data_IF_728147803565
#
_entry.id   IF_728147803565
#
_cell.length_a   1.000
_cell.length_b   1.000
_cell.length_c   1.000
_cell.angle_alpha   90.00
_cell.angle_beta   90.00
_cell.angle_gamma   90.00
#
_symmetry.space_group_name_H-M   'P 1'
#
loop_
_entity.id
_entity.type
_entity.pdbx_description
1 polymer ?
#
# COMPACT_ATOMS: atom_id res chain seq x y z
N UNK A 1 14.60 33.89 -4.77
CA UNK A 1 13.78 32.96 -3.92
C UNK A 1 12.49 31.87 -4.80
N UNK A 2 12.88 30.99 -5.61
CA UNK A 2 11.87 30.03 -6.28
C UNK A 2 10.64 29.84 -4.96
N UNK A 3 9.37 29.76 -5.14
CA UNK A 3 8.45 29.80 -4.32
C UNK A 3 7.80 27.97 -4.60
N UNK A 4 8.57 27.27 -3.15
CA UNK A 4 8.38 25.68 -3.28
C UNK A 4 6.91 25.51 -3.10
N UNK A 5 5.80 26.23 -4.08
CA UNK A 5 4.64 25.92 -4.11
C UNK A 5 4.42 24.36 -3.89
N UNK A 6 4.01 23.81 -2.14
CA UNK A 6 4.23 22.46 -2.81
C UNK A 6 2.66 22.05 -3.34
N UNK A 7 2.94 21.10 -4.49
CA UNK A 7 1.76 20.91 -4.73
C UNK A 7 0.95 20.27 -4.11
N UNK A 8 -0.45 20.41 -4.67
CA UNK A 8 -1.71 20.09 -3.52
C UNK A 8 -1.87 18.35 -4.65
N UNK A 9 -1.48 17.05 -3.38
CA UNK A 9 -1.32 16.12 -4.04
C UNK A 9 -2.59 15.33 -5.27
N UNK A 10 -2.60 14.95 -6.06
CA UNK A 10 -4.23 14.35 -6.53
C UNK A 10 -4.63 13.47 -5.81
N UNK A 11 -5.93 13.33 -6.32
CA UNK A 11 -6.69 12.08 -4.98
C UNK A 11 -6.10 10.86 -4.83
N UNK A 12 -5.31 10.47 -5.90
CA UNK A 12 -5.03 9.21 -5.66
C UNK A 12 -3.83 9.34 -4.78
N UNK A 13 -2.88 10.48 -5.26
CA UNK A 13 -1.46 10.61 -4.51
C UNK A 13 -1.81 11.16 -2.72
N UNK A 14 -3.22 11.69 -2.60
CA UNK A 14 -3.48 11.69 -0.75
C UNK A 14 -3.87 10.51 -0.44
N UNK A 15 -4.41 9.64 -0.83
CA UNK A 15 -4.59 7.76 -0.40
C UNK A 15 -3.14 7.31 0.21
N UNK A 16 -2.58 7.73 -0.62
CA UNK A 16 -0.78 7.08 0.23
C UNK A 16 0.16 8.01 1.39
N UNK A 17 -0.81 9.59 0.92
CA UNK A 17 -0.26 10.18 2.09
C UNK A 17 -1.07 9.66 3.39
N UNK A 18 -2.11 9.32 3.09
CA UNK A 18 -3.00 9.51 4.48
C UNK A 18 -2.63 7.91 4.99
N UNK A 19 -1.73 7.17 4.21
CA UNK A 19 -1.09 5.89 4.82
C UNK A 19 0.24 5.62 5.39
N UNK A 20 0.89 7.33 5.09
CA UNK A 20 2.28 7.40 5.58
C UNK A 20 2.00 8.07 6.81
N UNK A 21 0.60 9.33 6.68
CA UNK A 21 0.46 9.82 8.48
C UNK A 21 -0.09 9.40 8.93
N UNK A 22 -1.10 8.03 8.66
CA UNK A 22 -1.58 6.99 9.40
C UNK A 22 -0.44 5.77 10.69
N UNK A 23 0.54 6.01 9.53
CA UNK A 23 2.30 5.33 10.05
C UNK A 23 2.84 6.32 11.00
N UNK A 24 3.04 7.40 10.84
CA UNK A 24 3.63 8.60 11.42
C UNK A 24 2.39 8.42 12.93
N UNK A 25 1.40 9.07 12.82
CA UNK A 25 0.52 9.03 14.16
C UNK A 25 0.89 7.73 14.95
N UNK A 26 0.81 6.75 14.18
CA UNK A 26 0.65 5.14 15.30
C UNK A 26 2.58 5.25 16.16
N UNK A 27 3.47 6.11 15.32
CA UNK A 27 5.22 6.49 15.88
C UNK A 27 5.08 7.11 16.78
N UNK A 28 4.03 8.14 16.68
CA UNK A 28 3.84 9.47 17.34
C UNK A 28 3.36 8.80 18.89
N UNK A 29 2.40 8.37 19.06
CA UNK A 29 1.80 7.56 20.02
C UNK A 29 2.55 6.43 20.76
N UNK A 30 3.13 6.20 20.04
CA UNK A 30 4.04 5.23 20.80
C UNK A 30 5.21 5.34 21.41
N UNK A 31 5.55 6.57 20.81
CA UNK A 31 6.84 7.55 21.49
C UNK A 31 6.40 8.18 22.74
N UNK A 32 5.00 8.73 22.60
CA UNK A 32 4.29 9.56 24.01
C UNK A 32 4.28 8.59 25.00
N UNK A 33 3.77 7.39 24.84
CA UNK A 33 3.66 6.51 25.55
C UNK A 33 4.78 5.70 26.61
N UNK A 34 6.07 6.09 26.12
CA UNK A 34 7.23 5.61 26.37
C UNK A 34 7.27 3.83 26.11
N UNK A 35 6.16 3.53 25.35
CA UNK A 35 6.31 2.72 24.89
C UNK A 35 7.82 1.75 24.21
N UNK A 36 8.77 0.95 24.24
CA UNK A 36 9.64 0.27 23.56
C UNK A 36 9.63 -0.26 22.46
N UNK A 37 8.20 -0.30 21.41
CA UNK A 37 7.74 -0.72 20.61
C UNK A 37 8.56 -0.72 18.95
N UNK A 38 9.21 -1.34 18.25
CA UNK A 38 9.25 -1.11 16.88
C UNK A 38 8.10 -0.24 16.09
N UNK A 39 8.19 0.73 15.66
CA UNK A 39 7.00 1.63 15.60
C UNK A 39 6.71 0.46 13.86
N UNK A 40 5.52 0.38 14.03
CA UNK A 40 4.46 -0.76 13.15
C UNK A 40 5.55 0.08 11.51
N UNK A 41 6.11 -0.66 10.55
CA UNK A 41 7.18 -0.23 9.57
C UNK A 41 5.86 0.69 8.54
N UNK A 42 6.36 1.19 7.99
CA UNK A 42 5.72 1.68 6.53
C UNK A 42 5.61 0.55 5.83
N UNK A 43 6.27 -0.12 5.51
CA UNK A 43 5.73 -1.79 4.91
C UNK A 43 4.50 -2.57 5.06
N UNK A 44 4.43 -2.99 6.72
CA UNK A 44 3.43 -3.18 7.25
C UNK A 44 1.56 -2.44 6.77
N UNK A 45 1.98 -1.15 6.82
CA UNK A 45 0.81 0.00 6.20
C UNK A 45 0.66 -0.20 4.81
N UNK A 46 1.59 -0.45 4.43
CA UNK A 46 1.82 -0.77 2.81
C UNK A 46 0.93 -2.39 2.17
N UNK A 47 1.59 -3.10 3.61
CA UNK A 47 1.21 -4.63 2.83
C UNK A 47 -0.23 -4.63 3.06
N UNK A 48 -0.69 -4.07 4.09
CA UNK A 48 -2.26 -4.07 4.81
C UNK A 48 -2.82 -3.48 3.56
N UNK A 49 -2.71 -2.12 3.18
CA UNK A 49 -3.33 -1.33 1.87
C UNK A 49 -3.36 -2.17 0.73
N UNK A 50 -2.11 -3.08 0.26
CA UNK A 50 -2.40 -3.95 -0.70
C UNK A 50 -3.02 -5.32 -0.33
N UNK A 51 -3.25 -5.56 0.49
CA UNK A 51 -4.39 -6.48 0.87
C UNK A 51 -5.82 -6.02 0.76
N UNK A 52 -6.23 -5.01 1.67
CA UNK A 52 -7.79 -4.42 1.46
C UNK A 52 -7.97 -3.94 -0.31
N UNK A 53 -6.73 -3.69 -0.54
CA UNK A 53 -6.87 -3.00 -2.41
C UNK A 53 -7.37 -4.61 -3.09
N UNK A 54 -6.25 -5.35 -2.67
CA UNK A 54 -6.81 -6.58 -3.30
C UNK A 54 -8.12 -7.50 -3.36
N UNK A 55 -8.52 -7.12 -1.87
CA UNK A 55 -9.98 -7.72 -1.50
C UNK A 55 -10.90 -7.23 -2.72
N UNK A 56 -10.48 -5.63 -3.05
CA UNK A 56 -11.90 -4.79 -3.42
C UNK A 56 -11.73 -5.26 -4.89
N UNK A 57 -10.69 -5.21 -5.37
CA UNK A 57 -10.86 -5.41 -6.48
C UNK A 57 -11.20 -6.92 -7.09
N UNK A 58 -10.99 -7.67 -6.42
CA UNK A 58 -11.23 -9.04 -6.42
C UNK A 58 -12.84 -9.15 -6.02
N UNK A 59 -13.91 -7.74 -5.77
CA UNK A 59 -15.02 -7.53 -5.49
C UNK A 59 -15.52 -8.22 -3.95
N UNK A 60 -14.38 -8.11 -3.03
CA UNK A 60 -14.62 -8.56 -1.91
C UNK A 60 -14.82 -7.31 -0.72
N UNK A 61 -15.67 -7.42 0.18
CA UNK A 61 -15.71 -6.27 1.55
C UNK A 61 -14.54 -5.94 1.94
N UNK A 62 -14.05 -5.05 1.75
CA UNK A 62 -12.28 -4.85 2.37
C UNK A 62 -12.44 -4.53 4.01
N UNK A 63 -13.47 -4.07 4.36
CA UNK A 63 -13.70 -4.16 5.90
C UNK A 63 -13.52 -5.49 6.69
N UNK A 64 -14.44 -6.63 5.99
CA UNK A 64 -14.61 -8.23 6.33
C UNK A 64 -13.47 -9.36 6.07
N UNK A 65 -12.94 -8.85 4.57
CA UNK A 65 -11.81 -9.30 4.04
C UNK A 65 -12.48 -10.78 3.28
N UNK A 66 -13.78 -10.76 3.46
CA UNK A 66 -14.90 -11.08 2.55
C UNK A 66 -15.62 -11.46 1.28
N UNK A 67 -15.99 -12.92 0.50
CA UNK A 67 -16.73 -12.36 -0.13
C UNK A 67 -16.44 -12.32 -1.78
N UNK A 68 -15.09 -12.22 -1.93
CA UNK A 68 -14.19 -12.29 -3.55
C UNK A 68 -14.97 -12.87 -4.73
N UNK A 69 -14.30 -12.54 -6.02
CA UNK A 69 -14.35 -13.36 -7.20
C UNK A 69 -12.81 -13.77 -7.06
N UNK A 70 -13.36 -15.56 -7.20
CA UNK A 70 -11.50 -15.98 -6.80
C UNK A 70 -11.04 -16.53 -8.46
N UNK A 71 -11.85 -16.18 -9.65
CA UNK A 71 -10.96 -16.00 -10.89
C UNK A 71 -10.49 -14.89 -11.30
N UNK A 72 -11.25 -13.78 -10.63
CA UNK A 72 -10.76 -11.95 -10.56
C UNK A 72 -9.18 -12.30 -10.08
N UNK A 73 -9.36 -12.64 -8.87
CA UNK A 73 -8.32 -12.56 -8.19
C UNK A 73 -7.25 -13.37 -8.60
N UNK A 74 -7.46 -14.44 -8.93
CA UNK A 74 -6.15 -15.28 -10.05
C UNK A 74 -5.43 -14.30 -10.89
N UNK A 75 -6.34 -14.06 -11.68
CA UNK A 75 -5.85 -13.27 -12.92
C UNK A 75 -4.97 -11.98 -12.33
N UNK A 76 -5.25 -10.77 -11.51
CA UNK A 76 -4.55 -10.13 -10.61
C UNK A 76 -3.17 -10.75 -10.26
N UNK A 77 -3.30 -11.91 -9.79
CA UNK A 77 -2.06 -12.41 -9.58
C UNK A 77 -1.13 -12.70 -10.27
N UNK A 78 -1.73 -12.88 -11.39
CA UNK A 78 -1.00 -13.89 -12.87
C UNK A 78 -0.60 -12.34 -13.56
N UNK A 79 -1.38 -11.54 -13.29
CA UNK A 79 -0.96 -10.28 -13.81
C UNK A 79 0.74 -9.53 -13.40
N UNK A 80 0.65 -9.27 -12.05
CA UNK A 80 1.57 -8.90 -10.94
C UNK A 80 2.99 -10.05 -11.07
N UNK A 81 2.93 -11.90 -11.34
CA UNK A 81 4.05 -12.44 -11.71
C UNK A 81 4.19 -12.05 -13.27
N UNK A 82 3.04 -11.87 -14.41
CA UNK A 82 3.61 -11.31 -15.97
C UNK A 82 4.52 -9.81 -15.57
N UNK A 83 4.39 -9.03 -14.25
CA UNK A 83 5.20 -7.93 -14.31
C UNK A 83 6.57 -7.90 -14.01
N UNK A 84 7.04 -9.65 -13.02
CA UNK A 84 8.06 -9.42 -12.29
C UNK A 84 8.97 -10.09 -13.52
N UNK A 85 8.41 -11.34 -14.21
CA UNK A 85 9.12 -11.83 -15.38
C UNK A 85 9.30 -11.32 -16.60
N UNK A 86 8.76 -10.50 -16.67
CA UNK A 86 8.82 -9.40 -18.38
C UNK A 86 9.37 -8.71 -18.12
N UNK A 87 9.04 -7.49 -16.87
CA UNK A 87 9.53 -6.34 -16.24
C UNK A 87 10.98 -6.11 -15.33
N UNK A 88 10.96 -7.30 -14.60
CA UNK A 88 12.21 -7.19 -13.82
C UNK A 88 13.16 -8.36 -13.30
N UNK A 89 12.74 -9.33 -13.82
CA UNK A 89 13.58 -10.41 -14.20
C UNK A 89 14.44 -10.90 -15.35
N UNK A 90 13.89 -10.40 -16.58
CA UNK A 90 14.14 -10.23 -17.89
C UNK A 90 14.96 -8.60 -18.24
N UNK A 91 14.75 -8.03 -17.19
CA UNK A 91 15.51 -6.61 -17.04
C UNK A 91 16.89 -6.67 -16.80
N UNK A 92 17.23 -7.65 -16.20
CA UNK A 92 19.03 -7.95 -15.89
C UNK A 92 19.81 -9.20 -17.12
N UNK A 93 18.60 -9.48 -18.01
CA UNK A 93 19.29 -9.70 -18.96
C UNK A 93 19.84 -9.15 -20.37
N UNK A 94 20.25 -7.44 -20.10
CA UNK A 94 20.66 -6.54 -20.55
C UNK A 94 22.23 -5.82 -20.17
#
# INVERSE_FOLDING_TARGET
>A
MTENTCAIPTPEQRKYLEIREAAAEVADGLAKAGLEFEPTSRDYFAFATQQVLFVRLCGGDPETLKGGDAEIGQRIVNNGQHIIDHYWRRADDG
#
